data_IF_948572314666
#
_entry.id   IF_948572314666
#
_cell.length_a   1.000
_cell.length_b   1.000
_cell.length_c   1.000
_cell.angle_alpha   90.00
_cell.angle_beta   90.00
_cell.angle_gamma   90.00
#
_symmetry.space_group_name_H-M   'P 1'
#
loop_
_entity.id
_entity.type
_entity.pdbx_description
1 polymer ?
#
# COMPACT_ATOMS: atom_id res chain seq x y z
N UNK A 1 7.63 -24.54 8.91
CA UNK A 1 8.49 -24.02 10.16
C UNK A 1 9.09 -22.72 9.67
N UNK A 2 9.14 -21.59 10.47
CA UNK A 2 9.97 -20.21 10.76
C UNK A 2 10.94 -20.53 11.56
N UNK A 3 11.89 -19.50 10.83
CA UNK A 3 13.38 -20.05 11.82
C UNK A 3 14.67 -20.13 10.78
N UNK A 4 15.71 -19.96 11.34
CA UNK A 4 17.08 -20.32 10.54
C UNK A 4 18.55 -21.17 11.60
N UNK A 5 18.95 -22.72 11.41
CA UNK A 5 19.05 -23.43 11.64
C UNK A 5 18.44 -23.64 13.13
N UNK A 6 19.09 -23.88 14.14
CA UNK A 6 18.38 -25.20 15.51
C UNK A 6 17.12 -24.19 15.99
N UNK A 7 16.44 -22.96 15.45
CA UNK A 7 16.04 -22.30 15.81
C UNK A 7 14.59 -22.18 15.14
N UNK A 8 14.20 -23.67 15.01
CA UNK A 8 13.14 -23.77 13.98
C UNK A 8 11.85 -23.67 15.01
N UNK A 9 10.82 -23.00 14.57
CA UNK A 9 9.84 -22.84 15.23
C UNK A 9 8.22 -23.14 14.77
N UNK A 10 7.28 -23.86 15.22
CA UNK A 10 6.27 -23.96 14.42
C UNK A 10 4.95 -22.80 14.09
N UNK A 11 4.01 -22.71 13.44
CA UNK A 11 3.13 -21.88 12.71
C UNK A 11 2.97 -20.72 14.67
N UNK A 12 2.56 -21.99 15.22
CA UNK A 12 1.56 -21.58 16.76
C UNK A 12 2.63 -21.10 17.58
N UNK A 13 3.70 -21.19 17.68
CA UNK A 13 4.61 -20.71 18.60
C UNK A 13 5.24 -19.53 18.08
N UNK A 14 5.30 -19.22 17.10
CA UNK A 14 5.74 -18.09 16.01
C UNK A 14 4.37 -16.56 16.72
N UNK A 15 3.24 -16.91 16.16
CA UNK A 15 1.59 -16.18 17.06
C UNK A 15 2.15 -16.25 18.22
N UNK A 16 2.40 -16.79 19.12
CA UNK A 16 2.13 -16.95 20.51
C UNK A 16 3.37 -15.94 21.07
N UNK A 17 4.47 -15.97 20.59
CA UNK A 17 5.84 -15.40 21.05
C UNK A 17 5.68 -13.68 20.28
N UNK A 18 5.22 -13.94 18.92
CA UNK A 18 4.95 -12.36 18.56
C UNK A 18 3.19 -11.41 19.52
N UNK A 19 2.62 -12.31 19.74
CA UNK A 19 2.06 -11.33 20.49
C UNK A 19 1.85 -11.04 22.08
N UNK A 20 3.42 -12.03 22.97
CA UNK A 20 3.64 -11.66 24.11
C UNK A 20 4.86 -10.62 23.56
N UNK A 21 5.62 -10.61 22.49
CA UNK A 21 6.48 -9.12 22.61
C UNK A 21 5.91 -8.26 21.84
N UNK A 22 4.58 -8.02 22.05
CA UNK A 22 3.42 -6.86 21.09
C UNK A 22 2.21 -6.62 22.10
N UNK A 23 2.06 -6.66 23.38
CA UNK A 23 1.08 -6.63 24.32
C UNK A 23 0.42 -5.65 23.84
N UNK A 24 0.70 -4.61 23.55
CA UNK A 24 -0.15 -3.00 23.39
C UNK A 24 -0.96 -3.43 21.55
N UNK A 25 -0.59 -4.45 20.94
CA UNK A 25 -1.47 -4.63 19.63
C UNK A 25 -2.08 -5.82 19.41
N UNK A 26 -3.69 -5.93 18.47
CA UNK A 26 -4.56 -6.73 18.91
C UNK A 26 -4.04 -7.93 18.15
N UNK A 27 -4.48 -9.35 18.99
CA UNK A 27 -4.08 -10.71 19.43
C UNK A 27 -4.13 -11.03 17.78
N UNK A 28 -2.68 -11.93 17.00
CA UNK A 28 -3.46 -12.23 15.88
C UNK A 28 -3.84 -13.64 16.03
N UNK A 29 -4.56 -14.10 15.75
CA UNK A 29 -5.40 -15.53 15.68
C UNK A 29 -4.96 -16.27 14.50
N UNK A 30 -4.77 -16.15 13.50
CA UNK A 30 -4.30 -16.91 12.05
C UNK A 30 -4.05 -16.26 10.88
N UNK A 31 -2.88 -15.97 10.07
CA UNK A 31 -2.58 -15.00 9.25
C UNK A 31 -1.87 -13.60 8.98
N UNK A 32 -1.14 -12.83 8.42
CA UNK A 32 -0.36 -13.17 7.75
C UNK A 32 1.05 -13.04 7.70
N UNK A 33 1.57 -13.59 8.82
CA UNK A 33 3.01 -13.59 9.21
C UNK A 33 3.94 -14.31 8.42
N UNK A 34 3.43 -15.70 7.93
CA UNK A 34 3.95 -16.26 6.66
C UNK A 34 4.29 -15.44 5.64
N UNK A 35 3.06 -14.82 5.03
CA UNK A 35 3.25 -14.26 3.80
C UNK A 35 4.20 -12.97 4.23
N UNK A 36 4.20 -11.80 5.15
CA UNK A 36 5.09 -11.12 5.48
C UNK A 36 6.44 -11.77 5.48
N UNK A 37 6.76 -12.78 6.16
CA UNK A 37 7.70 -12.98 6.26
C UNK A 37 8.76 -13.60 5.04
N UNK A 38 7.54 -14.53 4.44
CA UNK A 38 8.38 -14.84 2.95
C UNK A 38 8.29 -13.64 1.47
N UNK A 39 7.62 -13.02 1.70
CA UNK A 39 7.94 -11.79 0.99
C UNK A 39 8.49 -10.44 1.25
N UNK A 40 9.16 -10.25 2.72
CA UNK A 40 9.81 -8.73 3.42
C UNK A 40 10.63 -9.56 4.17
N UNK A 41 11.12 -11.03 4.72
CA UNK A 41 11.80 -11.54 5.62
C UNK A 41 11.76 -10.56 7.20
N UNK A 42 10.66 -9.65 7.42
CA UNK A 42 10.11 -9.44 8.69
C UNK A 42 8.83 -9.05 8.80
N UNK A 43 8.31 -9.32 9.58
CA UNK A 43 6.59 -9.08 10.03
C UNK A 43 6.19 -7.77 10.42
N UNK A 44 7.05 -6.84 10.44
CA UNK A 44 7.08 -5.16 10.50
C UNK A 44 5.63 -4.41 9.48
N UNK A 45 5.15 -4.20 10.07
CA UNK A 45 4.08 -3.04 8.91
C UNK A 45 4.91 -2.10 8.35
N UNK A 46 4.58 -2.44 7.12
CA UNK A 46 5.10 -1.84 5.56
C UNK A 46 4.41 -0.34 5.94
N UNK A 47 4.76 0.52 5.36
CA UNK A 47 4.51 2.06 5.29
C UNK A 47 3.32 1.54 3.95
N UNK A 48 1.90 1.75 4.04
CA UNK A 48 0.67 1.52 2.97
C UNK A 48 1.04 3.12 2.03
N UNK A 49 0.87 2.44 0.50
CA UNK A 49 1.29 3.15 -0.39
C UNK A 49 -0.04 4.27 0.37
N UNK A 50 0.43 5.60 0.19
CA UNK A 50 -0.99 6.34 0.54
C UNK A 50 -1.34 6.43 -1.02
N UNK A 51 -2.57 7.03 -0.53
CA UNK A 51 -3.54 7.19 -1.45
C UNK A 51 -3.11 8.85 -2.55
N UNK A 52 -2.95 9.00 -3.84
CA UNK A 52 -2.27 9.98 -4.39
C UNK A 52 -2.87 11.07 -3.94
N UNK A 53 -2.02 12.44 -3.73
CA UNK A 53 -2.66 13.95 -3.23
C UNK A 53 -3.64 13.88 -3.96
N UNK A 54 -4.59 14.60 -3.54
CA UNK A 54 -5.88 15.44 -4.49
C UNK A 54 -5.46 16.75 -4.52
N UNK A 55 -4.66 17.70 -4.55
CA UNK A 55 -4.07 18.39 -4.89
C UNK A 55 -4.02 18.60 -6.31
N UNK A 56 -3.32 17.29 -7.44
CA UNK A 56 -3.28 17.24 -8.56
C UNK A 56 -4.32 16.56 -9.70
N UNK A 57 -5.53 16.66 -8.80
CA UNK A 57 -6.88 16.18 -9.20
C UNK A 57 -7.21 17.79 -9.56
N UNK A 58 -7.35 18.15 -8.67
CA UNK A 58 -7.95 19.68 -8.33
C UNK A 58 -7.78 20.13 -9.64
N UNK A 59 -6.58 20.21 -10.14
CA UNK A 59 -5.44 21.39 -10.93
C UNK A 59 -6.03 20.79 -12.48
N UNK A 60 -6.23 19.66 -12.70
CA UNK A 60 -6.99 19.23 -13.90
C UNK A 60 -8.07 19.55 -13.92
N UNK A 61 -9.19 19.06 -12.90
CA UNK A 61 -10.21 19.39 -12.87
C UNK A 61 -10.70 21.53 -13.15
N UNK A 62 -10.08 22.08 -12.39
CA UNK A 62 -10.09 23.53 -12.26
C UNK A 62 -9.95 24.02 -14.23
N UNK A 63 -8.50 23.40 -14.99
CA UNK A 63 -8.45 23.39 -16.44
C UNK A 63 -9.18 22.86 -17.29
N UNK A 64 -10.31 21.65 -17.28
CA UNK A 64 -11.75 21.66 -17.79
C UNK A 64 -12.68 22.27 -17.53
N UNK A 65 -12.82 23.22 -16.32
CA UNK A 65 -13.49 24.21 -16.21
C UNK A 65 -13.13 25.42 -16.74
N UNK A 66 -11.85 25.78 -16.94
CA UNK A 66 -11.51 27.11 -17.49
C UNK A 66 -11.43 26.70 -18.65
N UNK A 67 -11.55 25.37 -19.92
CA UNK A 67 -11.12 25.38 -21.11
C UNK A 67 -12.35 24.22 -21.00
N UNK A 68 -13.57 24.01 -20.92
CA UNK A 68 -14.35 22.83 -21.74
C UNK A 68 -13.91 22.44 -22.94
N UNK A 69 -13.58 23.27 -23.86
CA UNK A 69 -13.35 22.06 -25.36
C UNK A 69 -11.51 21.44 -25.59
N UNK A 70 -11.29 21.82 -24.40
CA UNK A 70 -9.81 20.73 -24.04
C UNK A 70 -10.02 19.16 -24.40
N UNK A 71 -9.18 18.81 -25.42
CA UNK A 71 -9.36 17.17 -25.75
C UNK A 71 -8.70 16.65 -24.16
N UNK A 72 -8.52 15.06 -24.37
CA UNK A 72 -8.20 14.62 -23.29
C UNK A 72 -6.92 14.21 -23.23
N UNK A 73 -6.17 14.40 -24.34
CA UNK A 73 -5.30 13.95 -24.67
C UNK A 73 -4.52 15.51 -24.43
N UNK A 74 -4.78 16.44 -24.86
CA UNK A 74 -3.82 17.64 -24.35
C UNK A 74 -3.53 18.04 -22.90
N UNK A 75 -4.95 17.33 -21.94
CA UNK A 75 -5.09 17.75 -20.85
C UNK A 75 -3.88 16.54 -20.15
N UNK A 76 -3.97 15.10 -20.75
CA UNK A 76 -2.96 14.66 -20.54
C UNK A 76 -1.48 14.97 -20.21
N UNK A 77 -1.27 16.04 -21.87
CA UNK A 77 0.28 16.49 -22.17
C UNK A 77 0.56 17.36 -20.95
N UNK A 78 -0.38 18.54 -20.28
CA UNK A 78 -0.02 19.51 -19.80
C UNK A 78 0.45 19.17 -18.21
N UNK A 79 -0.56 18.37 -17.93
CA UNK A 79 -0.31 17.77 -16.70
C UNK A 79 0.64 16.41 -16.69
N UNK A 80 1.39 16.18 -17.39
CA UNK A 80 2.14 15.20 -17.85
C UNK A 80 2.03 13.80 -17.41
N UNK A 81 0.98 13.23 -17.19
CA UNK A 81 -0.17 12.50 -16.73
C UNK A 81 -0.65 11.16 -17.73
N UNK A 82 -0.97 9.89 -18.17
CA UNK A 82 -1.56 8.99 -18.63
C UNK A 82 -3.01 9.13 -19.00
N UNK A 83 -3.45 9.66 -20.15
CA UNK A 83 -4.71 9.70 -20.38
C UNK A 83 -6.12 8.98 -19.73
N UNK A 84 -5.48 7.61 -19.31
CA UNK A 84 -6.73 7.04 -18.58
C UNK A 84 -6.48 7.56 -16.84
N UNK A 85 -5.67 8.39 -16.34
CA UNK A 85 -5.72 8.58 -15.26
C UNK A 85 -6.38 9.91 -15.26
N UNK A 86 -6.31 10.71 -16.05
CA UNK A 86 -7.45 12.15 -16.32
C UNK A 86 -8.55 11.59 -16.68
N UNK A 87 -8.74 10.45 -17.23
CA UNK A 87 -10.05 9.94 -17.27
C UNK A 87 -10.87 9.79 -16.14
N UNK A 88 -10.14 8.80 -15.85
CA UNK A 88 -10.69 8.50 -14.33
C UNK A 88 -10.67 9.66 -12.83
N UNK A 89 -10.57 10.87 -13.31
CA UNK A 89 -10.33 11.66 -11.96
C UNK A 89 -12.51 12.22 -11.93
#
# INVERSE_FOLDING_TARGET
MFGFGDRMRTKKEVVELFNETHPDRHPITQIPIESKYLNFRHVRDLPKSGRPSKSDQLNVLLAIQENHHSTLNQLASDFNRAASKVHKL
#
